data_IF_869236160311
#
_entry.id   IF_869236160311
#
_cell.length_a   1.000
_cell.length_b   1.000
_cell.length_c   1.000
_cell.angle_alpha   90.00
_cell.angle_beta   90.00
_cell.angle_gamma   90.00
#
_symmetry.space_group_name_H-M   'P 1'
#
loop_
_entity.id
_entity.type
_entity.pdbx_description
1 polymer ?
#
# COMPACT_ATOMS: atom_id res chain seq x y z
N UNK A 1 18.56 45.02 -55.90
CA UNK A 1 19.37 46.15 -55.50
C UNK A 1 18.25 46.82 -54.39
N UNK A 2 19.08 47.41 -53.44
CA UNK A 2 18.82 48.20 -52.47
C UNK A 2 18.64 47.84 -51.16
N UNK A 3 19.21 48.24 -49.79
CA UNK A 3 19.75 48.10 -48.32
C UNK A 3 18.59 48.95 -47.76
N UNK A 4 18.50 48.41 -46.63
CA UNK A 4 18.18 48.06 -44.73
C UNK A 4 17.79 49.67 -44.66
N UNK A 5 17.08 50.01 -43.62
CA UNK A 5 17.97 50.00 -42.29
C UNK A 5 17.05 49.45 -41.13
N UNK A 6 18.21 49.13 -40.05
CA UNK A 6 17.84 48.64 -38.70
C UNK A 6 17.36 50.26 -38.06
N UNK A 7 16.62 50.07 -36.69
CA UNK A 7 16.66 51.33 -35.77
C UNK A 7 15.26 50.56 -35.08
N UNK A 8 15.28 50.74 -33.17
CA UNK A 8 16.18 51.21 -32.33
C UNK A 8 15.68 50.63 -30.95
N UNK A 9 16.66 50.17 -29.97
CA UNK A 9 16.47 50.03 -28.69
C UNK A 9 15.60 51.40 -27.90
N UNK A 10 14.39 51.34 -27.36
CA UNK A 10 13.87 51.99 -26.82
C UNK A 10 13.51 51.52 -25.00
N UNK A 11 14.72 51.81 -23.84
CA UNK A 11 14.61 51.48 -22.68
C UNK A 11 13.44 52.56 -22.19
N UNK A 12 12.32 51.51 -21.38
CA UNK A 12 11.29 52.11 -20.62
C UNK A 12 11.28 51.69 -19.31
N UNK A 13 12.06 52.35 -18.43
CA UNK A 13 12.37 52.33 -17.20
C UNK A 13 11.21 52.80 -16.97
N UNK A 14 10.05 51.63 -16.74
CA UNK A 14 8.83 51.87 -15.97
C UNK A 14 9.26 51.99 -14.40
N UNK A 15 8.83 53.04 -13.53
CA UNK A 15 8.40 52.80 -12.48
C UNK A 15 7.07 51.89 -12.19
N UNK A 16 7.46 50.45 -11.46
CA UNK A 16 6.41 49.57 -11.40
C UNK A 16 5.66 50.27 -9.96
N UNK A 17 4.49 50.85 -9.97
CA UNK A 17 3.66 51.25 -9.12
C UNK A 17 3.27 49.44 -8.58
N UNK A 18 3.65 49.17 -7.72
CA UNK A 18 2.88 48.11 -6.86
C UNK A 18 1.47 48.25 -6.32
N UNK A 19 0.38 48.00 -7.27
CA UNK A 19 -0.78 48.14 -6.59
C UNK A 19 -1.07 46.77 -5.72
N UNK A 20 -1.55 46.79 -4.67
CA UNK A 20 -1.89 45.77 -3.26
C UNK A 20 -3.25 45.16 -3.76
N UNK A 21 -2.69 43.97 -4.59
CA UNK A 21 -4.05 43.08 -4.72
C UNK A 21 -3.94 42.38 -3.23
N UNK A 22 -5.36 42.77 -2.57
CA UNK A 22 -5.23 41.24 -1.25
C UNK A 22 -5.33 40.29 -2.04
N UNK A 23 -4.15 39.73 -1.43
CA UNK A 23 -4.22 37.86 -1.38
C UNK A 23 -5.45 37.58 -0.94
N UNK A 24 -6.49 36.98 -0.97
CA UNK A 24 -6.46 36.07 -1.11
C UNK A 24 -6.26 34.51 -1.51
N UNK A 25 -5.51 34.44 -0.55
CA UNK A 25 -4.72 32.84 -0.57
C UNK A 25 -5.86 32.42 -0.10
N UNK A 26 -6.06 31.47 -1.56
CA UNK A 26 -7.20 29.84 -1.26
C UNK A 26 -6.09 29.52 0.00
N UNK A 27 -6.63 28.74 0.89
CA UNK A 27 -6.72 27.84 1.69
C UNK A 27 -5.96 26.79 0.75
N UNK A 28 -4.89 26.75 1.00
CA UNK A 28 -3.78 25.68 0.65
C UNK A 28 -4.23 24.40 1.66
N UNK A 29 -5.26 23.51 1.12
CA UNK A 29 -5.60 22.35 2.06
C UNK A 29 -3.97 22.01 1.44
N UNK A 30 -3.03 21.60 2.41
CA UNK A 30 -2.03 20.89 2.67
C UNK A 30 -2.53 19.27 2.67
N UNK A 31 -2.41 18.71 1.35
CA UNK A 31 -2.64 16.83 1.25
C UNK A 31 -2.03 16.80 2.53
N UNK A 32 -3.02 15.63 3.17
CA UNK A 32 -2.38 15.01 4.36
C UNK A 32 -1.58 14.47 4.12
N UNK A 33 -0.36 14.61 4.59
CA UNK A 33 1.05 13.94 4.22
C UNK A 33 1.04 13.02 3.37
N UNK A 34 0.93 13.43 1.93
CA UNK A 34 1.89 12.68 1.55
C UNK A 34 3.32 11.97 1.86
N UNK A 35 3.42 11.30 2.58
CA UNK A 35 4.79 10.59 3.33
C UNK A 35 5.33 9.93 1.65
N UNK A 36 6.61 10.56 1.88
CA UNK A 36 6.69 9.77 0.43
C UNK A 36 7.15 8.25 0.39
N UNK A 37 6.72 7.54 -0.74
CA UNK A 37 6.80 6.57 -0.91
C UNK A 37 5.59 5.25 -0.42
N UNK A 38 4.71 5.75 0.01
CA UNK A 38 3.72 5.23 -0.03
C UNK A 38 2.24 5.31 -0.67
N UNK A 39 1.39 4.12 -1.41
CA UNK A 39 0.67 4.30 -2.09
C UNK A 39 -1.03 4.91 -1.43
N UNK A 40 -1.06 5.74 -2.10
CA UNK A 40 -2.40 6.59 -1.87
C UNK A 40 -3.62 5.59 -2.25
N UNK A 41 -4.96 5.94 -1.47
CA UNK A 41 -6.14 4.90 -1.88
C UNK A 41 -6.29 5.46 -3.22
N UNK A 42 -6.43 6.70 -3.66
CA UNK A 42 -6.69 7.28 -5.15
C UNK A 42 -5.57 6.79 -5.68
N UNK A 43 -4.47 6.41 -5.84
CA UNK A 43 -3.35 6.21 -6.82
C UNK A 43 -3.56 4.52 -7.04
N UNK A 44 -3.95 4.15 -5.85
CA UNK A 44 -4.40 2.15 -5.63
C UNK A 44 -5.32 1.89 -6.76
N UNK A 45 -6.73 2.82 -6.73
CA UNK A 45 -8.02 3.17 -7.19
C UNK A 45 -7.59 2.82 -8.91
N UNK A 46 -7.10 3.61 -9.19
CA UNK A 46 -6.77 4.50 -10.50
C UNK A 46 -5.96 3.32 -11.06
N UNK A 47 -5.29 2.26 -10.62
CA UNK A 47 -4.04 1.37 -11.25
C UNK A 47 -5.22 -0.03 -11.34
N UNK A 48 -6.30 0.09 -10.18
CA UNK A 48 -7.08 -1.17 -10.36
C UNK A 48 -8.30 -1.16 -11.51
N UNK A 49 -8.35 0.31 -11.75
CA UNK A 49 -9.29 0.66 -12.88
C UNK A 49 -8.55 0.22 -14.32
N UNK A 50 -7.63 0.53 -14.38
CA UNK A 50 -6.90 1.10 -15.58
C UNK A 50 -6.32 -0.77 -17.00
N UNK A 51 -6.58 -0.49 -17.67
CA UNK A 51 -6.27 -1.92 -18.38
C UNK A 51 -5.21 -2.61 -19.01
N UNK A 52 -3.93 -1.95 -18.10
CA UNK A 52 -2.82 -2.04 -18.29
C UNK A 52 -2.85 -3.02 -17.66
N UNK A 53 -2.23 -4.53 -18.18
CA UNK A 53 -1.66 -5.49 -17.21
C UNK A 53 -0.48 -5.29 -16.03
N UNK A 54 0.21 -4.30 -16.02
CA UNK A 54 0.93 -3.98 -14.98
C UNK A 54 0.15 -3.47 -14.08
N UNK A 55 -0.56 -2.58 -14.08
CA UNK A 55 -1.04 -1.56 -13.21
C UNK A 55 -2.05 -3.02 -12.30
N UNK A 56 -2.96 -3.96 -13.15
CA UNK A 56 -3.81 -4.83 -12.84
C UNK A 56 -3.28 -5.16 -11.47
N UNK A 57 -2.10 -5.94 -12.11
CA UNK A 57 -1.18 -6.92 -11.86
C UNK A 57 -0.80 -6.24 -9.95
N UNK A 58 -0.49 -4.70 -10.08
CA UNK A 58 0.05 -4.35 -9.19
C UNK A 58 -0.80 -3.97 -7.80
N UNK A 59 -2.55 -3.71 -8.53
CA UNK A 59 -3.43 -3.68 -7.49
C UNK A 59 -3.57 -4.92 -6.67
N UNK A 60 -3.51 -5.95 -7.80
CA UNK A 60 -4.15 -7.10 -6.93
C UNK A 60 -2.84 -7.71 -5.84
N UNK A 61 -2.04 -7.51 -6.10
CA UNK A 61 -1.07 -7.85 -5.22
C UNK A 61 -0.86 -7.30 -3.97
N UNK A 62 -1.23 -5.85 -4.23
CA UNK A 62 -1.12 -4.53 -3.00
C UNK A 62 -2.23 -5.33 -2.21
N UNK A 63 -3.65 -5.63 -2.90
CA UNK A 63 -4.49 -5.89 -2.39
C UNK A 63 -4.28 -6.96 -1.38
N UNK A 64 -4.17 -8.30 -2.00
CA UNK A 64 -3.28 -9.67 -1.52
C UNK A 64 -2.50 -9.24 0.08
N UNK A 65 -1.15 -8.87 -0.28
CA UNK A 65 -0.13 -8.63 0.96
C UNK A 65 -1.04 -7.78 2.02
N UNK A 66 -1.87 -6.76 1.94
CA UNK A 66 -2.58 -6.01 2.51
C UNK A 66 -3.72 -6.81 3.83
N UNK A 67 -4.47 -8.00 2.51
CA UNK A 67 -5.59 -8.79 3.52
C UNK A 67 -4.63 -9.57 3.86
N UNK A 68 -3.65 -10.65 3.91
CA UNK A 68 -2.65 -11.59 4.49
C UNK A 68 -2.34 -10.51 5.59
N UNK A 69 -1.40 -9.79 5.66
CA UNK A 69 -1.40 -8.92 6.58
C UNK A 69 -1.81 -8.85 7.73
N UNK A 70 -3.42 -7.93 7.29
CA UNK A 70 -4.11 -7.82 8.23
C UNK A 70 -4.74 -9.68 8.87
N UNK A 71 -5.13 -10.72 7.95
CA UNK A 71 -4.94 -11.91 8.69
C UNK A 71 -4.04 -12.08 9.44
N UNK A 72 -2.86 -12.33 9.08
CA UNK A 72 -1.67 -12.26 10.02
C UNK A 72 -1.60 -11.88 11.50
N UNK A 73 -2.26 -10.70 11.67
CA UNK A 73 -1.78 -10.00 12.74
C UNK A 73 -3.36 -10.32 13.59
N UNK A 74 -4.61 -10.66 13.09
CA UNK A 74 -5.84 -11.64 13.81
C UNK A 74 -5.02 -13.14 14.19
N UNK A 75 -4.36 -13.11 13.52
CA UNK A 75 -3.97 -15.12 14.22
C UNK A 75 -2.73 -15.11 14.81
N UNK A 76 -1.79 -14.25 14.69
CA UNK A 76 -0.64 -14.10 15.65
C UNK A 76 -0.77 -13.43 17.34
N UNK A 77 -1.40 -12.19 16.90
CA UNK A 77 -1.24 -11.44 18.21
C UNK A 77 -2.72 -11.01 18.53
N UNK A 78 -3.69 -12.09 18.18
CA UNK A 78 -4.79 -12.51 18.40
C UNK A 78 -5.78 -10.81 18.86
N UNK A 79 -4.89 -9.59 17.97
CA UNK A 79 -5.79 -8.38 17.75
C UNK A 79 -5.89 -8.49 16.05
N UNK A 80 -7.24 -7.97 16.02
CA UNK A 80 -7.74 -7.82 14.54
C UNK A 80 -9.20 -7.89 14.05
N UNK A 81 -9.41 -6.69 13.32
CA UNK A 81 -10.13 -6.89 12.55
C UNK A 81 -9.53 -6.53 11.16
N UNK A 82 -10.00 -7.19 10.06
CA UNK A 82 -11.29 -8.09 9.42
C UNK A 82 -11.00 -9.29 10.13
N UNK A 83 -12.38 -9.86 10.18
CA UNK A 83 -12.66 -11.68 9.56
C UNK A 83 -12.75 -12.00 8.52
N UNK A 84 -11.79 -12.33 7.14
CA UNK A 84 -11.81 -12.44 6.30
C UNK A 84 -11.99 -14.01 5.92
N UNK A 85 -13.17 -14.07 5.28
CA UNK A 85 -13.62 -15.46 4.87
C UNK A 85 -12.80 -15.94 4.06
N UNK A 86 -12.54 -17.59 4.00
CA UNK A 86 -11.65 -18.69 3.50
C UNK A 86 -12.26 -18.49 2.27
N UNK A 87 -11.46 -18.40 0.89
CA UNK A 87 -11.49 -18.11 0.38
C UNK A 87 -12.03 -17.16 -1.25
N UNK A 88 -11.88 -16.40 -0.09
CA UNK A 88 -11.40 -14.76 -0.46
C UNK A 88 -10.79 -14.53 -1.40
N UNK A 89 -11.83 -14.53 -2.81
CA UNK A 89 -10.79 -14.14 -4.26
C UNK A 89 -10.26 -12.45 -4.47
N UNK A 90 -9.03 -12.48 -5.30
CA UNK A 90 -8.62 -10.87 -5.32
C UNK A 90 -9.73 -10.35 -6.21
N UNK A 91 -10.58 -10.98 -6.92
CA UNK A 91 -11.29 -9.81 -7.67
C UNK A 91 -12.88 -9.01 -6.83
N UNK A 92 -13.11 -10.26 -5.90
CA UNK A 92 -13.96 -9.45 -4.47
C UNK A 92 -13.05 -8.55 -3.49
N UNK A 93 -11.58 -9.05 -3.88
CA UNK A 93 -10.74 -7.72 -2.61
C UNK A 93 -11.10 -6.18 -3.25
N UNK A 94 -10.95 -6.54 -5.13
CA UNK A 94 -10.77 -5.27 -5.59
C UNK A 94 -12.34 -4.90 -5.49
N UNK A 95 -13.22 -5.56 -5.91
CA UNK A 95 -14.52 -4.83 -5.60
C UNK A 95 -14.75 -4.40 -4.13
N UNK A 96 -14.38 -4.95 -3.18
CA UNK A 96 -14.71 -4.55 -2.23
C UNK A 96 -14.31 -3.21 -1.76
N UNK A 97 -12.71 -3.05 -2.34
CA UNK A 97 -11.65 -1.82 -1.88
C UNK A 97 -12.57 -0.76 -2.81
N UNK A 98 -12.87 -0.77 -3.89
CA UNK A 98 -13.77 0.24 -4.96
C UNK A 98 -14.91 0.38 -4.73
N UNK A 99 -15.11 -0.53 -3.77
CA UNK A 99 -16.96 0.51 -3.47
C UNK A 99 -16.59 1.02 -2.44
N UNK A 100 -16.00 1.07 -1.37
CA UNK A 100 -15.78 1.47 -0.25
C UNK A 100 -15.05 3.00 -0.59
N UNK A 101 -14.13 2.62 -1.47
CA UNK A 101 -13.52 4.54 -2.00
C UNK A 101 -14.81 5.06 -2.60
N UNK A 102 -15.12 4.61 -3.64
CA UNK A 102 -16.36 5.33 -3.96
C UNK A 102 -17.79 5.79 -3.12
N UNK A 103 -17.77 5.18 -1.92
CA UNK A 103 -18.71 5.67 -1.12
C UNK A 103 -18.07 6.45 0.07
N UNK A 104 -16.66 6.81 -0.01
CA UNK A 104 -16.13 7.45 0.80
C UNK A 104 -14.42 8.66 -0.11
N UNK A 105 -15.41 9.33 -0.90
CA UNK A 105 -13.97 10.30 -1.95
C UNK A 105 -13.02 10.61 -1.14
N UNK A 106 -13.59 11.38 0.22
CA UNK A 106 -12.63 12.06 0.72
C UNK A 106 -11.19 11.48 1.15
N UNK A 107 -11.37 10.10 1.25
CA UNK A 107 -10.35 9.22 1.96
C UNK A 107 -9.62 8.88 0.55
N UNK A 108 -9.61 9.65 -0.55
CA UNK A 108 -8.58 9.76 -1.91
C UNK A 108 -7.43 9.45 -1.51
N UNK A 109 -7.11 10.50 -0.72
CA UNK A 109 -5.81 11.38 -0.65
C UNK A 109 -4.91 10.32 1.02
N UNK A 110 -5.63 9.36 1.45
CA UNK A 110 -5.54 8.47 2.46
C UNK A 110 -4.42 7.24 2.20
N UNK A 111 -3.73 6.76 2.99
CA UNK A 111 -3.19 5.83 2.56
C UNK A 111 -4.01 4.34 2.44
N UNK A 112 -3.58 3.73 1.36
CA UNK A 112 -4.15 3.02 0.27
C UNK A 112 -4.50 1.54 1.84
N UNK A 113 -3.31 1.05 2.02
CA UNK A 113 -3.22 0.04 3.17
C UNK A 113 -4.33 0.24 4.27
N UNK A 114 -4.28 1.31 4.52
CA UNK A 114 -5.69 1.73 5.99
C UNK A 114 -6.84 1.79 5.69
N UNK A 115 -6.68 2.47 4.35
CA UNK A 115 -8.45 1.91 3.77
C UNK A 115 -9.20 0.86 2.77
N UNK A 116 -7.51 -0.02 2.67
CA UNK A 116 -8.04 -1.70 2.39
C UNK A 116 -8.48 -2.68 3.67
N UNK A 117 -7.80 -1.96 4.66
CA UNK A 117 -8.13 -2.58 6.03
C UNK A 117 -9.47 -2.01 6.60
N UNK A 118 -10.21 -0.77 6.63
CA UNK A 118 -11.34 -0.10 6.93
C UNK A 118 -12.34 -0.57 6.12
N UNK A 119 -12.15 -1.13 4.93
CA UNK A 119 -12.94 -1.62 3.97
C UNK A 119 -13.13 -2.66 3.65
N UNK A 120 -11.96 -3.98 4.19
CA UNK A 120 -12.84 -5.06 4.59
C UNK A 120 -13.12 -5.42 5.75
N UNK A 121 -12.78 -4.68 6.60
CA UNK A 121 -14.19 -4.42 8.18
C UNK A 121 -14.80 -3.95 7.94
N UNK A 122 -15.19 -3.05 7.37
CA UNK A 122 -16.89 -3.05 7.01
C UNK A 122 -17.20 -4.14 6.34
N UNK A 123 -16.47 -4.61 5.04
CA UNK A 123 -17.20 -5.97 4.34
C UNK A 123 -17.78 -7.06 5.38
N UNK A 124 -16.56 -7.27 6.16
CA UNK A 124 -15.98 -8.82 6.94
C UNK A 124 -15.61 -8.13 8.47
N UNK A 125 -17.32 -7.84 9.46
CA UNK A 125 -16.73 -7.69 10.97
C UNK A 125 -16.27 -8.82 11.66
N UNK A 126 -15.97 -8.49 12.45
CA UNK A 126 -15.86 -9.78 13.10
C UNK A 126 -16.89 -9.75 14.31
N UNK A 127 -18.09 -11.07 14.24
CA UNK A 127 -18.52 -11.12 15.32
C UNK A 127 -17.73 -11.41 16.57
N UNK A 128 -18.38 -10.33 17.82
CA UNK A 128 -17.74 -9.84 19.06
C UNK A 128 -17.57 -11.88 19.57
N UNK A 129 -16.80 -12.29 19.20
CA UNK A 129 -16.42 -13.71 19.71
C UNK A 129 -16.27 -13.49 21.69
N UNK A 130 -17.46 -13.71 22.18
CA UNK A 130 -16.66 -13.91 23.84
C UNK A 130 -15.36 -14.69 23.76
N UNK A 131 -14.46 -13.97 24.47
CA UNK A 131 -12.67 -14.34 24.64
C UNK A 131 -12.99 -15.51 24.75
N UNK A 132 -12.22 -16.69 23.52
CA UNK A 132 -12.06 -17.52 23.10
C UNK A 132 -10.95 -18.02 24.41
N UNK A 133 -10.77 -18.95 25.32
CA UNK A 133 -9.58 -19.58 26.51
C UNK A 133 -8.67 -19.38 25.38
N UNK A 134 -7.63 -18.40 26.24
CA UNK A 134 -6.33 -18.10 25.80
C UNK A 134 -5.64 -19.66 25.75
N UNK A 135 -5.26 -20.19 24.52
CA UNK A 135 -4.45 -21.65 24.69
C UNK A 135 -3.24 -20.81 25.47
N UNK A 136 -3.41 -21.92 27.36
CA UNK A 136 -2.47 -21.49 27.72
C UNK A 136 -0.48 -21.63 26.64
N UNK A 137 -0.31 -20.60 28.03
CA UNK A 137 1.15 -20.34 27.31
C UNK A 137 1.70 -21.55 27.18
N UNK A 138 2.57 -21.50 25.86
CA UNK A 138 2.90 -23.05 25.12
C UNK A 138 4.62 -23.10 26.26
N UNK A 139 4.30 -23.78 26.98
CA UNK A 139 5.19 -24.17 28.06
C UNK A 139 6.69 -24.30 26.95
N UNK A 140 7.87 -23.75 27.39
CA UNK A 140 8.92 -23.96 26.53
C UNK A 140 9.15 -25.66 26.47
N UNK A 141 9.01 -25.73 24.66
CA UNK A 141 8.67 -27.25 24.64
C UNK A 141 10.65 -27.55 24.84
N UNK A 142 10.94 -28.34 25.44
CA UNK A 142 12.22 -28.53 25.97
C UNK A 142 13.07 -28.87 24.60
N UNK A 143 13.87 -27.64 24.68
CA UNK A 143 15.18 -27.50 23.46
C UNK A 143 15.29 -29.10 23.87
N UNK A 144 15.66 -29.76 22.74
CA UNK A 144 16.52 -31.09 22.24
C UNK A 144 17.60 -30.24 22.38
N UNK A 145 18.38 -30.96 23.15
CA UNK A 145 20.19 -30.02 22.86
C UNK A 145 20.57 -30.29 21.89
N UNK A 146 21.46 -28.98 21.27
CA UNK A 146 21.86 -28.90 19.66
C UNK A 146 22.94 -30.18 19.61
N UNK A 147 23.27 -30.96 20.19
CA UNK A 147 24.64 -32.14 20.01
C UNK A 147 24.17 -33.68 19.02
N UNK A 148 23.43 -33.28 18.58
CA UNK A 148 23.25 -34.46 17.67
C UNK A 148 23.03 -34.23 16.01
N UNK A 149 24.44 -33.69 15.41
CA UNK A 149 24.87 -33.68 14.55
C UNK A 149 25.83 -35.18 13.87
N UNK A 150 24.78 -36.13 13.90
CA UNK A 150 25.70 -37.67 13.18
C UNK A 150 24.93 -37.57 11.83
N UNK A 151 25.71 -37.36 10.70
CA UNK A 151 25.46 -37.32 9.43
C UNK A 151 26.57 -36.32 8.61
N UNK A 152 27.76 -36.97 8.44
CA UNK A 152 28.72 -36.56 7.56
C UNK A 152 28.56 -36.42 6.09
N UNK A 153 28.83 -34.85 5.51
CA UNK A 153 28.11 -35.04 4.23
C UNK A 153 29.59 -35.25 3.40
N UNK A 154 30.09 -36.10 3.71
CA UNK A 154 31.59 -36.21 2.44
C UNK A 154 31.51 -37.71 2.30
N UNK A 155 30.42 -38.33 2.80
CA UNK A 155 30.54 -40.18 1.67
C UNK A 155 30.08 -40.30 0.38
N UNK A 156 29.15 -39.73 0.28
CA UNK A 156 28.45 -39.85 -1.31
C UNK A 156 29.06 -39.17 -2.10
N UNK A 157 29.75 -38.30 -2.02
CA UNK A 157 30.92 -37.81 -3.12
C UNK A 157 31.62 -38.87 -4.52
N UNK A 158 32.18 -39.97 -3.21
CA UNK A 158 33.08 -40.53 -3.47
C UNK A 158 32.47 -42.17 -4.20
N UNK A 159 31.30 -41.96 -4.56
CA UNK A 159 30.49 -43.35 -5.08
C UNK A 159 29.64 -43.06 -6.63
N UNK A 160 30.26 -42.28 -7.60
CA UNK A 160 29.83 -42.00 -8.56
C UNK A 160 31.37 -42.46 -9.27
N UNK A 161 30.23 -43.93 -10.41
CA UNK A 161 31.37 -44.18 -11.28
C UNK A 161 31.72 -43.43 -12.40
N UNK A 162 32.72 -42.94 -12.86
CA UNK A 162 32.98 -42.34 -14.01
C UNK A 162 32.30 -43.19 -15.88
N UNK A 163 31.47 -42.45 -16.20
CA UNK A 163 31.43 -42.75 -17.57
C UNK A 163 31.82 -41.49 -18.64
#
# INVERSE_FOLDING_TARGET
>A
MKARPARALAWFAGAILILAFPQTGAAQTADADDVAGFESAGGLLRKCRENSSFSRSYCFAYLAAVADSARAYRVWIGSGDPCLPAGLTLGKLADTFEAYLVANPSLTGAQAASVIVASLQEAHPCSAATPAPMPAPVAPSQQRPADEVDGDPQQDRNSQPQR
#
